data_IF_338001040530
#
_entry.id   IF_338001040530
#
_cell.length_a   1.000
_cell.length_b   1.000
_cell.length_c   1.000
_cell.angle_alpha   90.00
_cell.angle_beta   90.00
_cell.angle_gamma   90.00
#
_symmetry.space_group_name_H-M   'P 1'
#
loop_
_entity.id
_entity.type
_entity.pdbx_description
1 polymer ?
#
# COMPACT_ATOMS: atom_id res chain seq x y z
N UNK A 1 -2.66 28.02 21.23
CA UNK A 1 -2.25 27.21 20.28
C UNK A 1 -2.84 25.82 20.60
N UNK A 2 -3.60 25.67 19.29
CA UNK A 2 -4.60 24.63 19.28
C UNK A 2 -4.14 23.22 19.21
N UNK A 3 -4.07 22.13 20.07
CA UNK A 3 -3.40 21.00 20.18
C UNK A 3 -4.15 19.88 19.86
N UNK A 4 -3.30 20.41 18.13
CA UNK A 4 -3.87 19.27 17.08
C UNK A 4 -3.07 17.62 17.34
N UNK A 5 -4.44 16.97 17.97
CA UNK A 5 -3.88 15.81 18.04
C UNK A 5 -3.73 14.56 16.64
N UNK A 6 -2.48 14.48 16.03
CA UNK A 6 -2.76 14.00 14.83
C UNK A 6 -2.63 12.73 14.93
N UNK A 7 -2.75 11.99 15.82
CA UNK A 7 -3.14 10.07 15.84
C UNK A 7 -3.60 9.79 16.98
N UNK A 8 -4.66 8.96 17.08
CA UNK A 8 -6.19 8.39 17.75
C UNK A 8 -5.45 7.44 17.84
N UNK A 9 -5.12 6.98 19.54
CA UNK A 9 -5.17 5.16 19.29
C UNK A 9 -6.61 5.06 20.16
N UNK A 10 -7.37 4.09 19.96
CA UNK A 10 -8.10 2.94 20.50
C UNK A 10 -7.75 1.51 20.00
N UNK A 11 -8.29 1.10 21.16
CA UNK A 11 -8.79 -0.07 21.29
C UNK A 11 -10.10 -1.24 20.68
N UNK A 12 -9.85 -1.49 19.71
CA UNK A 12 -11.56 -2.74 19.43
C UNK A 12 -11.78 -3.55 19.95
N UNK A 13 -13.23 -3.10 21.10
CA UNK A 13 -13.85 -3.64 22.02
C UNK A 13 -14.11 -5.50 21.98
N UNK A 14 -14.62 -5.78 20.58
CA UNK A 14 -15.16 -6.98 19.61
C UNK A 14 -13.94 -7.32 19.09
N UNK A 15 -12.57 -6.98 19.37
CA UNK A 15 -11.56 -7.39 18.30
C UNK A 15 -11.51 -9.18 18.11
N UNK A 16 -12.26 -10.09 18.99
CA UNK A 16 -12.08 -11.28 18.34
C UNK A 16 -13.19 -11.66 17.39
N UNK A 17 -14.26 -10.88 17.30
CA UNK A 17 -14.75 -10.73 16.24
C UNK A 17 -14.93 -10.23 14.56
N UNK A 18 -14.05 -9.40 14.62
CA UNK A 18 -13.52 -8.58 13.42
C UNK A 18 -12.32 -8.56 13.06
N UNK A 19 -11.49 -9.14 13.85
CA UNK A 19 -9.74 -9.39 13.82
C UNK A 19 -9.33 -10.25 12.20
N UNK A 20 -10.27 -11.14 12.07
CA UNK A 20 -10.30 -12.11 10.07
C UNK A 20 -10.64 -11.03 9.39
N UNK A 21 -12.01 -10.37 9.47
CA UNK A 21 -12.14 -9.43 8.32
C UNK A 21 -11.29 -8.06 8.23
N UNK A 22 -10.24 -7.44 9.28
CA UNK A 22 -9.64 -6.41 9.46
C UNK A 22 -8.08 -6.78 8.34
N UNK A 23 -7.60 -8.29 9.32
CA UNK A 23 -6.97 -8.56 8.28
C UNK A 23 -6.81 -9.12 7.39
N UNK A 24 -7.81 -9.65 6.32
CA UNK A 24 -8.36 -9.65 5.04
C UNK A 24 -8.16 -8.19 4.43
N UNK A 25 -9.10 -7.50 4.73
CA UNK A 25 -8.92 -6.24 4.25
C UNK A 25 -7.54 -5.70 3.89
N UNK A 26 -6.48 -5.66 5.08
CA UNK A 26 -5.10 -5.34 5.22
C UNK A 26 -4.58 -6.02 4.20
N UNK A 27 -4.76 -7.26 4.10
CA UNK A 27 -3.91 -8.49 2.70
C UNK A 27 -4.52 -7.97 1.54
N UNK A 28 -5.33 -7.60 1.19
CA UNK A 28 -6.00 -6.90 -0.09
C UNK A 28 -5.67 -5.65 -0.35
N UNK A 29 -5.01 -4.82 0.29
CA UNK A 29 -4.53 -3.47 0.41
C UNK A 29 -3.14 -3.38 0.35
N UNK A 30 -2.38 -4.17 0.63
CA UNK A 30 -1.26 -4.46 0.54
C UNK A 30 -1.02 -5.44 -0.67
N UNK A 31 -2.11 -6.44 -0.97
CA UNK A 31 -1.91 -6.41 -2.75
C UNK A 31 -1.97 -5.45 -3.89
N UNK A 32 -3.04 -4.52 -3.54
CA UNK A 32 -3.29 -3.50 -4.41
C UNK A 32 -1.84 -2.60 -4.18
N UNK A 33 -1.37 -2.28 -3.02
CA UNK A 33 -0.12 -1.79 -3.59
C UNK A 33 0.84 -2.39 -4.25
N UNK A 34 1.48 -3.76 -3.57
CA UNK A 34 2.19 -4.11 -4.98
C UNK A 34 1.89 -4.61 -6.11
N UNK A 35 0.41 -4.54 -6.62
CA UNK A 35 0.80 -4.57 -8.05
C UNK A 35 0.97 -2.94 -8.58
N UNK A 36 0.57 -1.48 -7.61
CA UNK A 36 0.83 -0.22 -8.37
C UNK A 36 2.23 -0.14 -8.12
N UNK A 37 2.61 -0.30 -7.24
CA UNK A 37 4.12 -0.36 -6.83
C UNK A 37 4.77 -1.20 -8.41
N UNK A 38 4.86 -2.37 -8.89
CA UNK A 38 5.46 -3.09 -10.07
C UNK A 38 4.64 -2.32 -11.17
N UNK A 39 4.01 -1.86 -11.38
CA UNK A 39 3.43 -0.34 -12.17
C UNK A 39 4.29 0.72 -12.75
N UNK A 40 4.39 1.28 -11.33
CA UNK A 40 4.87 2.61 -11.11
C UNK A 40 6.90 2.44 -11.06
N UNK A 41 6.94 1.44 -10.89
CA UNK A 41 8.74 0.78 -11.32
C UNK A 41 8.78 0.70 -12.62
N UNK A 42 8.09 0.06 -13.13
CA UNK A 42 8.04 0.00 -14.70
C UNK A 42 7.73 1.42 -15.37
N UNK A 43 7.23 2.30 -15.13
CA UNK A 43 6.86 3.48 -15.63
C UNK A 43 8.20 4.55 -15.32
N UNK A 44 8.89 4.19 -14.35
CA UNK A 44 10.00 4.94 -13.85
C UNK A 44 11.35 4.25 -14.69
N UNK A 45 11.45 3.02 -14.72
CA UNK A 45 12.45 2.21 -15.34
C UNK A 45 12.29 2.54 -16.89
N UNK A 46 11.28 2.58 -17.63
CA UNK A 46 11.13 3.42 -18.95
C UNK A 46 10.92 4.35 -19.40
N UNK A 47 10.84 5.52 -18.71
CA UNK A 47 10.05 7.20 -18.67
C UNK A 47 10.92 8.10 -18.09
N UNK A 48 11.72 7.52 -16.47
CA UNK A 48 12.54 8.08 -15.85
C UNK A 48 10.97 9.29 -15.21
N UNK A 49 9.89 9.26 -15.03
CA UNK A 49 8.83 10.07 -14.61
C UNK A 49 7.95 9.00 -13.17
N UNK A 50 7.88 9.52 -12.69
CA UNK A 50 6.76 9.09 -11.35
C UNK A 50 5.38 8.97 -11.75
N UNK A 51 4.27 8.07 -11.98
CA UNK A 51 2.52 8.21 -12.27
C UNK A 51 2.54 8.71 -10.80
N UNK A 52 1.38 9.76 -10.70
CA UNK A 52 0.77 10.28 -9.80
C UNK A 52 -0.71 9.23 -9.40
N UNK A 53 -1.58 9.42 -8.31
CA UNK A 53 -2.76 8.70 -7.75
C UNK A 53 -3.68 8.71 -8.77
N UNK A 54 -3.68 9.96 -9.88
CA UNK A 54 -4.60 10.24 -10.67
C UNK A 54 -4.33 9.07 -12.06
N UNK A 55 -2.95 9.24 -12.24
CA UNK A 55 -2.40 7.70 -13.01
C UNK A 55 -2.71 6.67 -13.13
N UNK A 56 -2.40 6.06 -11.98
CA UNK A 56 -2.00 4.81 -10.80
C UNK A 56 -3.92 4.65 -10.55
N UNK A 57 -5.01 5.48 -10.91
CA UNK A 57 -6.20 5.18 -10.88
C UNK A 57 -7.17 5.05 -12.21
N UNK A 58 -6.44 5.30 -13.14
CA UNK A 58 -6.85 5.36 -14.36
C UNK A 58 -6.65 4.10 -14.81
N UNK A 59 -4.74 3.64 -14.58
CA UNK A 59 -4.56 2.38 -15.24
C UNK A 59 -5.33 1.46 -14.33
N UNK A 60 -5.75 1.42 -12.87
CA UNK A 60 -5.67 0.07 -11.94
C UNK A 60 -7.40 -0.59 -11.72
N UNK A 61 -8.13 1.18 -11.94
CA UNK A 61 -9.67 1.32 -11.62
C UNK A 61 -10.56 -0.42 -12.48
N UNK A 62 -9.95 -0.59 -13.57
CA UNK A 62 -10.80 -2.06 -13.76
C UNK A 62 -9.99 -3.09 -12.98
N UNK A 63 -8.60 -3.11 -12.61
CA UNK A 63 -8.39 -3.95 -11.85
C UNK A 63 -8.52 -4.73 -10.93
N UNK A 64 -8.87 -6.16 -11.12
CA UNK A 64 -9.42 -6.86 -9.74
C UNK A 64 -9.03 -6.55 -8.84
N UNK A 65 -7.58 -6.31 -7.90
CA UNK A 65 -7.16 -5.77 -6.66
C UNK A 65 -7.96 -4.25 -6.48
N UNK A 66 -8.02 -3.77 -6.97
CA UNK A 66 -8.45 -2.39 -7.09
C UNK A 66 -10.28 -2.68 -6.83
N UNK A 67 -10.93 -2.96 -7.33
CA UNK A 67 -12.14 -3.60 -7.13
C UNK A 67 -12.66 -4.42 -6.02
N UNK A 68 -11.43 -5.28 -5.65
CA UNK A 68 -11.68 -5.98 -4.19
C UNK A 68 -11.46 -5.41 -3.07
N UNK A 69 -11.18 -3.36 -2.48
CA UNK A 69 -11.71 -2.62 -2.00
C UNK A 69 -13.17 -2.06 -2.38
N UNK A 70 -13.42 -1.58 -1.10
CA UNK A 70 -14.19 -0.16 -1.31
C UNK A 70 -13.35 0.65 -2.16
N UNK A 71 -13.77 1.28 -3.40
CA UNK A 71 -13.00 2.38 -3.81
C UNK A 71 -12.45 3.90 -2.99
N UNK A 72 -12.77 4.54 -2.07
CA UNK A 72 -12.39 5.13 -1.47
C UNK A 72 -11.07 4.28 -0.62
N UNK A 73 -11.25 3.06 -0.08
CA UNK A 73 -9.68 2.62 0.89
C UNK A 73 -8.64 2.23 -0.76
N UNK A 74 -9.00 2.11 -2.29
CA UNK A 74 -8.39 1.55 -3.26
C UNK A 74 -7.69 2.82 -3.64
N UNK A 75 -8.22 4.07 -3.56
CA UNK A 75 -7.60 5.70 -3.79
C UNK A 75 -6.48 5.74 -2.83
N UNK A 76 -7.13 5.52 -1.46
CA UNK A 76 -6.42 5.75 -0.08
C UNK A 76 -5.04 5.04 -0.58
N UNK A 77 -5.35 3.89 -0.86
CA UNK A 77 -3.46 2.81 -1.39
C UNK A 77 -2.82 3.18 -1.90
N UNK A 78 -3.46 3.94 -3.68
CA UNK A 78 -2.81 4.61 -4.65
C UNK A 78 -2.42 6.10 -4.01
N UNK A 79 -2.48 6.76 -3.32
CA UNK A 79 -2.23 7.68 -2.90
C UNK A 79 -1.15 8.01 -2.05
N UNK A 80 -1.16 7.13 -0.83
CA UNK A 80 0.11 6.50 0.15
C UNK A 80 1.24 5.99 -0.97
N UNK A 81 0.55 5.17 -1.93
CA UNK A 81 2.25 4.63 -2.97
C UNK A 81 2.50 6.04 -3.27
N UNK A 82 1.97 6.81 -4.07
CA UNK A 82 2.36 8.36 -4.71
C UNK A 82 3.12 9.08 -3.43
N UNK A 83 2.50 9.30 -2.72
CA UNK A 83 3.44 10.38 -1.73
C UNK A 83 4.46 9.30 -1.39
N UNK A 84 4.78 7.95 -1.08
CA UNK A 84 5.91 7.41 -0.69
C UNK A 84 7.20 7.16 -2.05
N UNK A 85 6.52 7.35 -3.11
CA UNK A 85 7.47 7.53 -4.38
C UNK A 85 7.77 8.64 -4.39
N UNK A 86 7.12 10.06 -4.60
CA UNK A 86 7.90 11.28 -4.21
C UNK A 86 8.84 12.38 -3.64
N UNK A 87 8.35 11.02 -1.76
CA UNK A 87 9.50 11.11 -1.06
C UNK A 87 10.24 10.45 -1.62
N UNK A 88 10.99 8.99 -1.75
CA UNK A 88 12.09 8.93 -2.25
C UNK A 88 12.77 9.60 -3.60
N UNK A 89 11.49 10.17 -4.66
CA UNK A 89 12.53 10.82 -5.70
C UNK A 89 13.17 11.87 -5.11
N UNK A 90 12.26 13.06 -4.15
CA UNK A 90 13.15 14.19 -3.84
C UNK A 90 14.38 13.49 -2.45
N UNK A 91 14.27 12.38 -1.63
CA UNK A 91 15.37 12.25 -0.93
C UNK A 91 16.47 11.35 -2.02
N UNK A 92 16.76 10.98 -3.13
CA UNK A 92 17.45 10.42 -4.08
C UNK A 92 17.83 11.79 -4.87
N UNK A 93 17.73 12.84 -4.67
CA UNK A 93 18.23 13.65 -5.61
C UNK A 93 19.34 14.12 -4.45
N UNK A 94 19.60 14.01 -3.23
CA UNK A 94 20.51 14.05 -3.01
C UNK A 94 21.20 12.76 -2.12
N UNK A 95 20.41 11.38 -2.15
CA UNK A 95 21.41 10.32 -1.64
C UNK A 95 21.00 9.06 -2.58
N UNK A 96 22.37 8.73 -3.37
CA UNK A 96 21.73 7.84 -4.67
C UNK A 96 21.93 6.70 -4.10
N UNK A 97 21.53 6.48 -2.72
CA UNK A 97 21.50 4.76 -2.28
C UNK A 97 20.08 4.91 -1.61
N UNK A 98 18.95 5.78 -2.16
CA UNK A 98 17.65 6.01 -1.30
C UNK A 98 17.03 5.09 -2.19
N UNK A 99 16.06 3.97 -1.29
CA UNK A 99 15.20 2.88 -2.24
C UNK A 99 14.27 3.69 -2.12
N UNK A 100 13.62 2.67 -3.40
CA UNK A 100 12.24 3.46 -3.64
C UNK A 100 11.09 2.50 -2.72
N UNK A 101 9.79 2.85 -2.79
CA UNK A 101 8.61 2.21 -1.87
C UNK A 101 9.11 0.21 -2.03
N UNK A 102 8.99 -0.32 -0.73
CA UNK A 102 9.21 -1.46 -0.81
C UNK A 102 7.99 -2.20 -1.44
N UNK A 103 7.84 -3.69 -1.97
CA UNK A 103 6.86 -4.54 -1.61
C UNK A 103 6.69 -4.71 -0.44
N UNK A 104 5.09 -4.73 0.14
CA UNK A 104 4.06 -4.89 1.12
C UNK A 104 4.37 -6.57 1.37
N UNK A 105 5.20 -7.22 1.13
CA UNK A 105 5.28 -8.46 1.33
C UNK A 105 6.10 -9.07 2.28
N UNK A 106 6.11 -10.32 2.94
CA UNK A 106 7.21 -11.47 3.06
C UNK A 106 7.08 -12.46 2.65
N UNK A 107 7.97 -13.22 2.71
CA UNK A 107 8.17 -14.55 1.68
C UNK A 107 8.60 -15.50 2.92
N UNK A 108 8.18 -16.62 3.18
CA UNK A 108 8.92 -17.44 3.87
C UNK A 108 9.06 -18.97 3.46
N UNK A 109 10.21 -19.57 3.41
CA UNK A 109 10.56 -20.62 2.79
C UNK A 109 10.82 -21.89 3.43
N UNK A 110 10.96 -23.00 3.14
CA UNK A 110 11.39 -24.06 4.26
C UNK A 110 13.10 -24.52 3.83
N UNK A 111 13.53 -25.33 4.63
CA UNK A 111 14.93 -25.75 4.53
C UNK A 111 14.89 -26.34 2.87
N UNK A 112 14.43 -26.72 1.95
CA UNK A 112 14.46 -26.86 1.00
C UNK A 112 14.26 -25.78 -0.70
N UNK A 113 14.58 -24.25 0.42
CA UNK A 113 13.95 -23.17 -0.64
C UNK A 113 12.87 -23.20 -1.12
N UNK A 114 11.35 -24.02 -0.63
CA UNK A 114 10.13 -23.83 -1.47
C UNK A 114 9.57 -22.48 -0.71
N UNK A 115 8.99 -21.82 -1.23
CA UNK A 115 7.99 -20.55 -0.85
C UNK A 115 6.92 -21.44 0.21
N UNK A 116 6.79 -21.52 1.73
CA UNK A 116 5.64 -22.30 1.76
C UNK A 116 4.60 -21.17 2.73
N UNK A 117 5.19 -19.69 3.22
CA UNK A 117 4.07 -18.93 3.67
C UNK A 117 4.27 -17.33 3.09
N UNK A 118 3.12 -16.60 3.00
CA UNK A 118 3.64 -15.32 2.83
C UNK A 118 2.58 -14.20 3.33
N UNK A 119 3.34 -13.21 4.07
CA UNK A 119 2.63 -12.27 5.17
C UNK A 119 3.10 -11.18 4.59
N UNK A 120 1.92 -10.37 4.86
CA UNK A 120 1.91 -8.92 4.03
C UNK A 120 1.58 -7.84 5.58
N UNK A 121 1.95 -7.10 5.70
CA UNK A 121 2.22 -5.67 6.46
C UNK A 121 0.92 -5.48 6.50
N UNK A 122 0.41 -5.01 7.48
CA UNK A 122 -1.26 -4.44 7.61
C UNK A 122 -1.05 -3.07 7.01
N UNK A 123 -1.91 -3.46 5.90
CA UNK A 123 -1.81 -1.59 5.19
C UNK A 123 -3.10 -0.93 5.07
N UNK A 124 -3.16 0.60 5.15
CA UNK A 124 -3.81 1.31 5.56
C UNK A 124 -5.21 1.13 4.40
N UNK A 125 -6.29 1.31 5.17
CA UNK A 125 -7.72 0.90 5.11
C UNK A 125 -8.82 1.78 5.72
N UNK A 126 -9.13 2.97 4.26
CA UNK A 126 -10.25 4.07 4.93
C UNK A 126 -12.03 3.28 4.68
N UNK A 127 -12.88 3.08 5.37
CA UNK A 127 -14.52 2.90 5.48
C UNK A 127 -15.00 4.23 5.48
N UNK A 128 -15.90 4.39 4.67
CA UNK A 128 -16.82 5.45 3.88
C UNK A 128 -17.31 5.82 5.62
N UNK A 129 -17.20 6.93 6.05
CA UNK A 129 -18.26 7.40 7.18
C UNK A 129 -19.46 7.48 7.13
N UNK A 130 -20.60 6.56 7.51
CA UNK A 130 -21.80 6.61 7.77
C UNK A 130 -22.62 7.86 8.06
#
# INVERSE_FOLDING_TARGET
MLELHRTHRAKILNHSQVAEMLDRHGWSASKLWNVANYHSRQVWEDTGEIPDHGDLKDELKTHNKYKGLHSQSSQRVLEELAEAFNSWYGKRQSDNRANPPGYRKTNYYDQEGRRVHEEHPRSTVTWKQN
#
